data_IF_660663507257
#
_entry.id   IF_660663507257
#
_cell.length_a   1.000
_cell.length_b   1.000
_cell.length_c   1.000
_cell.angle_alpha   90.00
_cell.angle_beta   90.00
_cell.angle_gamma   90.00
#
_symmetry.space_group_name_H-M   'P 1'
#
loop_
_entity.id
_entity.type
_entity.pdbx_description
1 polymer ?
#
# COMPACT_ATOMS: atom_id res chain seq x y z
N UNK A 1 32.73 12.58 -20.64
CA UNK A 1 33.04 11.44 -20.06
C UNK A 1 31.66 11.03 -19.56
N UNK A 2 31.17 10.56 -20.27
CA UNK A 2 28.92 10.12 -19.67
C UNK A 2 29.12 8.69 -18.58
N UNK A 3 28.99 9.19 -17.73
CA UNK A 3 28.91 8.34 -16.55
C UNK A 3 27.40 7.08 -16.81
N UNK A 4 27.93 5.86 -17.35
CA UNK A 4 27.05 4.80 -18.35
C UNK A 4 25.94 4.74 -16.77
N UNK A 5 24.66 4.91 -17.12
CA UNK A 5 23.32 4.21 -15.97
C UNK A 5 23.53 3.13 -16.16
N UNK A 6 24.25 2.21 -15.50
CA UNK A 6 23.78 0.67 -15.43
C UNK A 6 22.37 0.28 -15.54
N UNK A 7 22.27 -0.55 -16.77
CA UNK A 7 20.97 -0.85 -17.02
C UNK A 7 20.53 -2.36 -16.82
N UNK A 8 20.11 -2.70 -15.86
CA UNK A 8 19.90 -4.20 -14.62
C UNK A 8 18.87 -4.92 -15.96
N UNK A 9 19.25 -5.79 -16.46
CA UNK A 9 17.84 -6.74 -17.08
C UNK A 9 17.77 -7.54 -16.02
N UNK A 10 16.30 -7.51 -15.43
CA UNK A 10 15.50 -8.19 -14.92
C UNK A 10 14.91 -8.89 -15.79
N UNK A 11 14.83 -10.28 -15.57
CA UNK A 11 14.01 -11.64 -16.77
C UNK A 11 13.14 -10.92 -17.65
N UNK A 12 12.71 -11.41 -18.33
CA UNK A 12 12.75 -10.98 -19.75
C UNK A 12 11.44 -10.04 -20.22
N UNK A 13 11.25 -9.14 -19.68
CA UNK A 13 9.86 -8.60 -19.77
C UNK A 13 9.70 -6.89 -19.78
N UNK A 14 10.59 -6.43 -19.04
CA UNK A 14 10.74 -4.61 -19.50
C UNK A 14 12.85 -4.09 -19.00
N UNK A 15 12.74 -3.20 -19.72
CA UNK A 15 13.69 -2.21 -19.59
C UNK A 15 13.67 -1.36 -18.35
N UNK A 16 14.13 -1.05 -17.37
CA UNK A 16 13.74 -0.68 -16.01
C UNK A 16 15.19 0.79 -16.45
N UNK A 17 14.24 2.00 -16.32
CA UNK A 17 15.41 3.18 -15.88
C UNK A 17 14.86 3.87 -14.87
N UNK A 18 16.33 4.05 -14.30
CA UNK A 18 16.39 4.98 -12.71
C UNK A 18 15.93 6.39 -13.08
N UNK A 19 15.69 7.60 -11.91
CA UNK A 19 16.75 9.11 -11.84
C UNK A 19 17.91 8.48 -11.79
N UNK A 20 18.90 9.80 -12.05
CA UNK A 20 20.08 9.58 -12.09
C UNK A 20 20.64 10.06 -10.75
N UNK A 21 19.50 10.84 -10.03
CA UNK A 21 19.51 11.42 -8.57
C UNK A 21 18.65 11.13 -7.55
N UNK A 22 18.89 10.79 -6.45
CA UNK A 22 17.79 10.46 -5.35
C UNK A 22 16.70 11.57 -5.47
N UNK A 23 15.52 11.17 -5.14
CA UNK A 23 14.29 11.45 -5.29
C UNK A 23 14.36 12.67 -4.23
N UNK A 24 13.75 13.81 -4.43
CA UNK A 24 13.60 15.26 -3.51
C UNK A 24 12.20 15.14 -2.62
N UNK A 25 11.17 14.03 -2.83
CA UNK A 25 9.93 13.75 -2.54
C UNK A 25 10.25 12.72 -1.36
N UNK A 26 10.53 12.95 -0.23
CA UNK A 26 10.13 11.84 0.86
C UNK A 26 9.13 11.22 1.15
N UNK A 27 9.40 9.70 0.43
CA UNK A 27 7.99 8.78 0.24
C UNK A 27 7.60 8.46 -0.89
N UNK A 28 8.60 8.91 -1.95
CA UNK A 28 8.47 8.77 -3.47
C UNK A 28 9.39 7.96 -3.98
N UNK A 29 9.13 6.81 -4.63
CA UNK A 29 10.43 6.28 -5.44
C UNK A 29 9.36 6.34 -6.86
N UNK A 30 10.43 7.12 -7.93
CA UNK A 30 10.21 6.56 -9.69
C UNK A 30 10.82 5.96 -10.18
N UNK A 31 10.24 5.06 -11.11
CA UNK A 31 11.04 4.58 -12.24
C UNK A 31 10.17 4.11 -13.64
N UNK A 32 11.29 4.29 -14.56
CA UNK A 32 11.02 4.57 -15.86
C UNK A 32 10.97 3.19 -16.49
N UNK A 33 9.42 2.87 -17.03
CA UNK A 33 9.66 1.16 -17.34
C UNK A 33 9.50 1.37 -18.91
N UNK A 34 10.00 0.53 -19.90
CA UNK A 34 10.07 0.25 -21.11
C UNK A 34 9.49 -1.13 -21.31
N UNK A 35 8.56 -1.37 -22.69
CA UNK A 35 8.10 -2.77 -23.03
C UNK A 35 8.86 -2.36 -24.34
N UNK A 36 8.94 -3.64 -25.03
CA UNK A 36 9.41 -3.43 -26.35
C UNK A 36 9.66 -5.10 -26.85
N UNK A 37 8.99 -5.78 -26.22
CA UNK A 37 8.88 -7.47 -26.32
C UNK A 37 8.07 -7.37 -27.53
N UNK A 38 8.10 -8.70 -27.76
CA UNK A 38 7.52 -9.13 -29.49
C UNK A 38 6.25 -9.64 -29.05
N UNK A 39 5.60 -9.87 -27.81
CA UNK A 39 4.67 -10.60 -27.26
C UNK A 39 3.93 -9.85 -26.21
N UNK A 40 2.61 -9.54 -25.87
CA UNK A 40 2.29 -8.56 -24.84
C UNK A 40 2.54 -9.61 -23.33
N UNK A 41 2.83 -8.13 -22.53
CA UNK A 41 2.99 -9.15 -21.48
C UNK A 41 1.93 -9.06 -20.74
N UNK A 42 1.94 -10.11 -20.40
CA UNK A 42 0.09 -10.84 -18.95
C UNK A 42 1.16 -11.22 -18.08
N UNK A 43 1.36 -10.17 -16.81
CA UNK A 43 1.49 -10.85 -15.35
C UNK A 43 0.61 -10.71 -14.80
N UNK A 44 0.67 -11.15 -13.31
CA UNK A 44 -0.30 -11.22 -12.14
C UNK A 44 0.22 -9.67 -11.57
N UNK A 45 -0.46 -9.14 -11.13
CA UNK A 45 0.33 -7.67 -9.81
C UNK A 45 -0.44 -8.75 -8.36
N UNK A 46 1.03 -8.76 -8.41
CA UNK A 46 0.81 -8.97 -6.75
C UNK A 46 0.62 -8.18 -5.47
N UNK A 47 0.13 -8.07 -4.20
CA UNK A 47 0.03 -6.97 -3.28
C UNK A 47 1.12 -6.48 -2.88
N UNK A 48 1.49 -5.63 -2.60
CA UNK A 48 2.88 -4.36 -2.13
C UNK A 48 2.17 -3.28 -0.93
N UNK A 49 3.11 -2.90 -0.36
CA UNK A 49 2.63 -1.94 0.68
C UNK A 49 2.63 -0.73 0.83
N UNK A 50 2.82 -0.37 -1.16
CA UNK A 50 2.92 1.14 -1.45
C UNK A 50 1.50 1.74 -2.17
N UNK A 51 1.70 2.39 -2.34
CA UNK A 51 0.51 3.03 -3.67
C UNK A 51 1.06 3.05 -4.69
N UNK A 52 0.81 2.45 -6.12
CA UNK A 52 1.41 2.83 -7.07
C UNK A 52 0.60 3.81 -8.21
N UNK A 53 1.00 4.69 -8.51
CA UNK A 53 0.74 5.45 -10.05
C UNK A 53 1.25 4.56 -11.17
N UNK A 54 0.74 4.33 -12.58
CA UNK A 54 1.52 3.94 -13.30
C UNK A 54 1.07 5.22 -14.69
N UNK A 55 2.07 5.62 -15.06
CA UNK A 55 1.99 6.78 -15.79
C UNK A 55 2.09 6.81 -16.93
N UNK A 56 1.09 6.67 -17.96
CA UNK A 56 1.45 6.54 -19.64
C UNK A 56 2.28 7.45 -20.00
N UNK A 57 3.17 6.72 -20.83
CA UNK A 57 4.53 8.38 -21.26
C UNK A 57 4.29 8.53 -22.76
N UNK A 58 3.49 7.41 -23.84
CA UNK A 58 3.36 7.26 -24.88
C UNK A 58 1.72 6.83 -24.71
N UNK A 59 1.35 6.39 -26.54
CA UNK A 59 0.44 5.53 -27.18
C UNK A 59 0.06 4.49 -26.74
N UNK A 60 1.19 3.66 -25.76
CA UNK A 60 1.19 2.44 -25.78
C UNK A 60 0.24 2.17 -24.22
N UNK A 61 -0.51 1.13 -24.33
CA UNK A 61 -1.78 0.51 -23.84
C UNK A 61 -1.55 -0.21 -22.44
N UNK A 62 -1.23 0.47 -21.45
CA UNK A 62 -1.49 -0.35 -19.89
C UNK A 62 -2.53 -0.57 -19.05
N UNK A 63 -2.82 -1.36 -19.36
CA UNK A 63 -4.08 -2.25 -18.52
C UNK A 63 -3.83 -2.98 -17.29
N UNK A 64 -4.70 -3.17 -16.00
CA UNK A 64 -4.76 -3.74 -15.46
C UNK A 64 -6.70 -4.55 -15.48
N UNK A 65 -6.54 -5.89 -15.49
CA UNK A 65 -8.21 -6.62 -15.56
C UNK A 65 -8.05 -7.56 -14.44
N UNK A 66 -9.11 -7.11 -13.55
CA UNK A 66 -9.40 -8.07 -11.88
C UNK A 66 -10.30 -9.01 -12.34
N UNK A 67 -10.23 -10.11 -11.39
CA UNK A 67 -11.13 -11.28 -11.44
C UNK A 67 -12.30 -10.87 -12.01
N UNK A 68 -13.01 -9.56 -11.23
CA UNK A 68 -14.39 -9.04 -11.52
C UNK A 68 -15.15 -9.24 -13.12
N UNK A 69 -13.68 -9.31 -14.08
CA UNK A 69 -13.79 -8.82 -14.94
C UNK A 69 -13.73 -7.32 -15.50
N UNK A 70 -13.59 -6.66 -14.65
CA UNK A 70 -13.58 -5.18 -15.27
C UNK A 70 -12.13 -4.90 -15.56
N UNK A 71 -11.62 -3.96 -16.58
CA UNK A 71 -10.58 -3.72 -17.22
C UNK A 71 -10.40 -2.08 -17.18
N UNK A 72 -9.13 -2.05 -16.51
CA UNK A 72 -8.88 -0.15 -16.51
C UNK A 72 -7.57 0.20 -17.39
N UNK A 73 -7.61 0.77 -18.17
CA UNK A 73 -6.85 1.79 -19.30
C UNK A 73 -6.08 2.66 -18.96
N UNK A 74 -4.93 2.89 -19.80
CA UNK A 74 -4.48 4.40 -19.32
C UNK A 74 -3.44 4.57 -18.12
N UNK A 75 -3.41 5.78 -17.31
CA UNK A 75 -2.46 6.26 -16.52
C UNK A 75 -3.73 5.72 -15.06
N UNK A 76 -2.86 4.39 -14.55
CA UNK A 76 -3.81 3.92 -13.39
C UNK A 76 -2.96 4.08 -11.69
N UNK A 77 -3.86 4.19 -10.77
CA UNK A 77 -3.63 4.53 -9.57
C UNK A 77 -4.07 3.13 -8.78
N UNK A 78 -3.35 2.09 -7.55
CA UNK A 78 -3.71 1.17 -7.43
C UNK A 78 -3.63 1.77 -6.00
N UNK A 79 -4.17 0.79 -4.85
CA UNK A 79 -4.00 1.36 -3.14
C UNK A 79 -2.91 0.23 -2.98
N UNK A 80 -3.44 0.20 -1.75
CA UNK A 80 -2.14 -0.56 -1.24
C UNK A 80 -2.54 -2.27 -0.83
N UNK A 81 -1.55 -3.15 -0.92
CA UNK A 81 -2.26 -4.68 -1.16
C UNK A 81 -3.19 -5.08 -2.04
N UNK A 82 -3.62 -3.99 -3.34
CA UNK A 82 -3.97 -4.16 -4.39
C UNK A 82 -4.09 -5.15 -5.16
N UNK A 83 -4.45 -6.06 -5.54
CA UNK A 83 -4.15 -7.63 -6.45
C UNK A 83 -4.29 -8.54 -5.22
N UNK A 84 -4.86 -9.19 -3.95
CA UNK A 84 -5.00 -9.59 -2.96
C UNK A 84 -5.39 -10.59 -3.53
N UNK A 85 -5.07 -12.14 -3.16
CA UNK A 85 -5.93 -13.49 -3.64
C UNK A 85 -5.31 -13.77 -5.37
N UNK A 86 -4.62 -12.78 -5.83
CA UNK A 86 -4.26 -13.28 -7.34
C UNK A 86 -4.51 -13.03 -8.72
N UNK A 87 -6.04 -11.63 -8.33
CA UNK A 87 -6.84 -11.99 -8.92
C UNK A 87 -6.81 -10.64 -10.35
N UNK A 88 -5.52 -9.79 -10.08
CA UNK A 88 -4.85 -8.97 -10.86
C UNK A 88 -4.13 -9.12 -11.81
N UNK A 89 -4.78 -8.86 -13.26
CA UNK A 89 -3.37 -9.03 -14.10
C UNK A 89 -3.47 -7.78 -14.88
N UNK A 90 -1.33 -7.72 -15.08
CA UNK A 90 -1.33 -6.18 -15.91
C UNK A 90 -0.83 -6.56 -17.13
N UNK A 91 -2.01 -5.96 -18.18
CA UNK A 91 -1.51 -6.23 -19.36
C UNK A 91 -0.50 -4.82 -19.88
N UNK A 92 0.02 -5.24 -20.64
CA UNK A 92 0.42 -4.19 -21.75
C UNK A 92 1.37 -4.69 -22.77
N UNK A 93 1.59 -4.17 -24.12
CA UNK A 93 2.50 -4.56 -25.39
C UNK A 93 2.67 -2.88 -25.57
N UNK A 94 3.93 -2.65 -26.21
CA UNK A 94 4.38 -1.68 -26.97
C UNK A 94 4.84 -0.06 -25.61
N UNK A 95 4.80 -0.44 -24.51
CA UNK A 95 4.25 0.79 -23.99
C UNK A 95 5.39 1.36 -23.43
N UNK A 96 5.50 2.70 -22.97
CA UNK A 96 6.13 3.52 -21.90
C UNK A 96 5.30 4.14 -20.73
N UNK A 97 5.81 3.28 -19.85
CA UNK A 97 5.34 4.26 -18.49
C UNK A 97 6.02 4.23 -17.60
N UNK A 98 5.51 5.06 -16.52
CA UNK A 98 6.34 5.97 -15.22
C UNK A 98 5.77 5.02 -14.31
N UNK A 99 6.50 4.36 -13.34
CA UNK A 99 6.02 4.00 -12.23
C UNK A 99 6.20 4.94 -11.23
N UNK A 100 5.03 5.45 -10.28
CA UNK A 100 5.58 5.86 -9.01
C UNK A 100 5.10 5.05 -7.83
N UNK A 101 5.81 5.15 -6.86
CA UNK A 101 5.66 4.36 -5.54
C UNK A 101 5.11 5.49 -4.43
N UNK A 102 4.42 5.46 -3.88
CA UNK A 102 3.94 6.06 -3.10
C UNK A 102 3.71 5.79 -1.48
N UNK A 103 4.91 6.28 -0.39
CA UNK A 103 4.20 6.16 0.97
C UNK A 103 2.95 6.40 1.34
N UNK A 104 1.99 5.26 2.26
CA UNK A 104 0.93 5.79 2.98
C UNK A 104 0.55 7.11 3.49
N UNK A 105 1.77 7.35 4.31
CA UNK A 105 2.03 7.92 4.98
C UNK A 105 2.02 9.43 4.07
N UNK A 106 2.07 9.58 3.10
CA UNK A 106 2.05 11.07 1.96
C UNK A 106 1.00 10.86 1.39
N UNK A 107 0.58 9.92 0.96
CA UNK A 107 -0.52 9.55 -0.14
C UNK A 107 -1.78 10.25 0.09
N UNK A 108 -2.62 10.58 0.92
CA UNK A 108 -3.49 11.56 1.04
C UNK A 108 -3.05 13.08 0.57
N UNK A 109 -1.63 13.61 0.57
CA UNK A 109 -1.11 14.66 0.41
C UNK A 109 -0.74 15.06 -1.10
N UNK A 110 -0.92 13.56 -2.26
CA UNK A 110 -0.37 13.37 -2.92
C UNK A 110 -1.61 13.35 -3.78
N UNK A 111 -1.99 12.34 -2.82
CA UNK A 111 -3.68 11.84 -4.52
C UNK A 111 -4.89 12.16 -4.34
N UNK A 112 -4.97 13.34 -3.16
CA UNK A 112 -6.33 14.06 -2.67
C UNK A 112 -7.17 13.02 -2.17
N UNK A 113 -6.83 11.83 -2.33
CA UNK A 113 -7.97 10.51 -1.36
C UNK A 113 -7.24 10.14 0.13
N UNK A 114 -7.92 9.37 0.76
CA UNK A 114 -7.30 8.64 1.55
C UNK A 114 -6.87 6.96 1.10
N UNK A 115 -5.81 7.01 1.76
CA UNK A 115 -5.51 5.56 1.59
C UNK A 115 -6.86 4.18 1.12
N UNK A 116 -7.60 4.66 2.46
CA UNK A 116 -8.61 3.82 2.39
C UNK A 116 -9.38 3.65 1.72
N UNK A 117 -9.78 4.65 1.17
CA UNK A 117 -10.85 4.63 -0.20
C UNK A 117 -10.07 4.04 -1.70
N UNK A 118 -8.68 3.65 -1.35
CA UNK A 118 -8.48 3.45 -2.59
C UNK A 118 -7.71 1.39 -1.73
N UNK A 119 -8.57 1.09 -0.93
CA UNK A 119 -8.37 -0.33 -0.65
C UNK A 119 -8.53 -0.91 -1.27
N UNK A 120 -7.42 -1.79 -1.59
CA UNK A 120 -7.76 -3.16 -2.56
C UNK A 120 -8.49 -2.77 -3.85
N UNK A 121 -8.40 -1.26 -4.21
CA UNK A 121 -8.85 -1.19 -5.95
C UNK A 121 -8.01 -0.30 -6.52
N UNK A 122 -7.83 0.25 -8.03
CA UNK A 122 -7.64 0.64 -9.25
C UNK A 122 -8.44 1.47 -9.02
N UNK A 123 -8.27 2.36 -9.90
CA UNK A 123 -9.08 4.00 -10.44
C UNK A 123 -7.94 4.59 -11.45
N UNK A 124 -8.45 4.94 -12.11
CA UNK A 124 -7.88 6.03 -13.03
C UNK A 124 -7.43 7.31 -12.86
N UNK A 125 -6.31 7.87 -12.98
CA UNK A 125 -5.87 9.05 -12.85
C UNK A 125 -6.66 10.14 -12.92
N UNK A 126 -7.79 10.15 -13.94
CA UNK A 126 -8.62 11.24 -14.43
C UNK A 126 -9.76 11.08 -13.36
N UNK A 127 -9.88 10.15 -13.09
CA UNK A 127 -10.84 9.98 -11.56
C UNK A 127 -10.56 10.29 -10.09
N UNK A 128 -8.98 11.13 -10.01
CA UNK A 128 -8.45 11.18 -8.21
C UNK A 128 -7.95 12.32 -8.74
N UNK A 129 -7.67 12.78 -9.95
CA UNK A 129 -6.76 14.11 -10.35
C UNK A 129 -7.96 15.26 -11.26
N UNK A 130 -8.99 15.18 -11.54
CA UNK A 130 -9.62 15.56 -12.70
C UNK A 130 -9.24 15.32 -14.03
N UNK A 131 -10.27 15.28 -15.14
CA UNK A 131 -9.72 15.06 -16.29
C UNK A 131 -8.93 16.05 -16.61
N UNK A 132 -9.14 17.29 -16.96
CA UNK A 132 -7.91 18.11 -17.54
C UNK A 132 -6.44 18.29 -16.52
N UNK A 133 -6.01 18.04 -15.42
CA UNK A 133 -5.06 17.97 -14.64
C UNK A 133 -4.27 16.31 -14.79
N UNK A 134 -5.06 15.42 -15.18
CA UNK A 134 -4.65 14.19 -16.06
C UNK A 134 -4.22 14.30 -17.28
N UNK A 135 -4.97 14.69 -17.81
CA UNK A 135 -4.55 15.30 -19.68
C UNK A 135 -3.77 15.87 -19.77
N UNK A 136 -3.30 17.11 -18.68
CA UNK A 136 -1.95 17.98 -18.86
C UNK A 136 -1.19 17.27 -18.44
N UNK A 137 -0.78 16.53 -17.22
CA UNK A 137 0.48 15.67 -17.12
C UNK A 137 0.69 14.48 -18.44
N UNK A 138 -0.17 14.03 -18.74
CA UNK A 138 0.15 12.81 -20.03
C UNK A 138 0.73 13.61 -21.21
N UNK A 139 0.26 15.02 -21.72
CA UNK A 139 0.53 15.50 -22.53
C UNK A 139 2.14 15.95 -22.25
N UNK A 140 2.38 16.14 -21.05
CA UNK A 140 3.59 17.00 -20.80
C UNK A 140 5.03 15.88 -20.66
N UNK A 141 4.31 14.55 -20.45
CA UNK A 141 5.32 13.17 -20.36
C UNK A 141 5.48 12.93 -21.74
N UNK A 142 3.98 12.93 -22.45
CA UNK A 142 4.42 12.14 -23.80
C UNK A 142 5.34 13.21 -24.99
N UNK A 143 5.61 14.68 -24.49
CA UNK A 143 6.12 15.56 -25.13
C UNK A 143 7.87 15.82 -24.67
N UNK A 144 7.98 15.01 -23.58
CA UNK A 144 9.41 14.93 -22.97
C UNK A 144 9.83 13.63 -23.58
N UNK A 145 11.06 14.09 -24.21
CA UNK A 145 12.06 13.48 -25.21
C UNK A 145 12.88 12.00 -24.04
N UNK A 146 13.48 12.41 -23.16
CA UNK A 146 14.31 11.72 -21.66
C UNK A 146 13.36 11.61 -20.59
N UNK A 147 14.06 10.23 -20.25
CA UNK A 147 13.34 9.72 -19.12
C UNK A 147 13.80 10.65 -17.63
N UNK A 148 15.21 11.25 -17.70
CA UNK A 148 15.49 12.30 -16.69
C UNK A 148 14.53 13.78 -16.44
N UNK A 149 14.13 14.27 -17.34
CA UNK A 149 13.29 15.66 -17.74
C UNK A 149 11.49 14.99 -17.52
N UNK A 150 11.13 13.35 -17.44
CA UNK A 150 10.01 12.83 -16.84
C UNK A 150 10.06 12.94 -15.90
N UNK A 151 10.78 12.10 -14.98
CA UNK A 151 11.01 11.96 -13.62
C UNK A 151 11.30 13.58 -12.76
N UNK A 152 11.79 14.91 -13.25
CA UNK A 152 11.82 15.91 -12.45
C UNK A 152 10.27 16.47 -12.66
N UNK A 153 9.84 16.12 -14.01
CA UNK A 153 8.75 16.51 -14.18
C UNK A 153 7.62 16.15 -13.24
N UNK A 154 7.35 15.03 -13.01
CA UNK A 154 6.63 14.16 -12.29
C UNK A 154 6.97 14.23 -10.70
N UNK A 155 8.24 14.58 -10.58
CA UNK A 155 8.87 14.72 -9.01
C UNK A 155 8.34 16.43 -8.27
N UNK A 156 8.53 17.02 -9.71
CA UNK A 156 8.06 18.22 -9.17
C UNK A 156 6.65 18.56 -8.71
N UNK A 157 5.29 18.19 -9.75
CA UNK A 157 3.90 18.10 -9.24
C UNK A 157 4.13 17.38 -8.03
N UNK A 158 4.66 16.36 -7.63
CA UNK A 158 4.37 15.36 -6.44
C UNK A 158 5.06 16.43 -5.37
N UNK A 159 6.08 17.33 -5.36
CA UNK A 159 6.27 18.46 -4.42
C UNK A 159 5.37 18.88 -4.45
N UNK A 160 4.97 19.87 -4.89
CA UNK A 160 3.52 20.68 -4.88
C UNK A 160 2.30 20.04 -4.09
N UNK A 161 1.91 18.73 -4.12
CA UNK A 161 1.16 17.99 -3.97
C UNK A 161 1.20 18.12 -2.35
N UNK A 162 2.71 17.50 -2.33
CA UNK A 162 3.41 17.12 -1.12
C UNK A 162 3.04 18.16 -0.18
N UNK A 163 3.56 19.36 -0.58
CA UNK A 163 3.51 20.50 -0.04
C UNK A 163 2.32 21.37 0.68
N UNK A 164 1.37 21.30 -0.27
CA UNK A 164 0.42 21.58 0.14
C UNK A 164 -1.04 20.75 0.69
N UNK A 165 -0.84 19.61 0.62
CA UNK A 165 -1.92 18.56 1.50
C UNK A 165 -1.88 18.47 2.54
N UNK A 166 -2.48 17.72 3.12
CA UNK A 166 -2.52 17.32 4.54
C UNK A 166 -1.53 16.50 4.85
N UNK A 167 -0.43 17.03 5.94
CA UNK A 167 0.59 15.76 6.54
C UNK A 167 -0.15 14.98 7.05
N UNK A 168 0.06 13.92 7.38
CA UNK A 168 -0.19 12.54 8.76
C UNK A 168 0.44 13.16 9.79
N UNK A 169 -0.38 12.53 10.97
CA UNK A 169 0.35 12.63 12.21
C UNK A 169 2.13 11.76 12.49
N UNK A 170 3.06 12.47 13.09
CA UNK A 170 4.23 12.22 12.66
C UNK A 170 4.53 10.62 13.43
N UNK A 171 3.73 10.33 14.96
CA UNK A 171 3.54 9.59 15.26
C UNK A 171 3.61 7.91 14.34
N UNK A 172 2.47 8.16 13.40
CA UNK A 172 1.74 7.69 12.49
C UNK A 172 2.70 7.40 11.16
N UNK A 173 3.65 8.04 10.87
CA UNK A 173 4.65 8.29 10.00
C UNK A 173 5.73 7.30 10.67
N UNK A 174 6.04 7.56 11.72
CA UNK A 174 7.18 7.08 12.25
C UNK A 174 6.97 5.18 12.48
N UNK A 175 5.58 4.94 12.63
CA UNK A 175 5.17 3.68 13.12
C UNK A 175 4.95 2.75 11.73
N UNK A 176 4.45 3.56 10.72
CA UNK A 176 4.86 2.80 9.15
C UNK A 176 6.54 2.87 9.03
N UNK A 177 7.06 3.87 8.75
CA UNK A 177 8.40 3.53 8.80
C UNK A 177 9.14 2.60 9.61
N UNK A 178 8.97 2.36 10.67
CA UNK A 178 9.34 1.22 11.65
C UNK A 178 8.67 -0.12 11.04
N UNK A 179 8.02 -0.53 10.72
CA UNK A 179 7.42 -1.75 10.24
C UNK A 179 8.17 -1.70 8.39
N UNK A 180 8.36 -1.00 7.83
CA UNK A 180 9.19 -1.19 6.87
C UNK A 180 10.75 -1.19 7.16
N UNK A 181 11.30 -0.34 7.99
CA UNK A 181 12.38 -0.74 8.44
C UNK A 181 12.60 -2.27 8.68
N UNK A 182 11.79 -2.76 9.95
CA UNK A 182 12.21 -4.16 9.94
C UNK A 182 11.36 -5.27 9.43
N UNK A 183 11.69 -4.69 7.90
CA UNK A 183 10.79 -5.50 7.06
C UNK A 183 9.13 -6.48 7.98
N UNK A 184 8.33 -5.54 8.46
CA UNK A 184 7.11 -6.28 9.22
C UNK A 184 7.59 -7.48 10.00
N UNK A 185 8.47 -7.37 10.59
CA UNK A 185 9.24 -7.92 11.20
C UNK A 185 8.61 -7.50 13.24
N UNK A 186 8.47 -6.09 13.13
CA UNK A 186 7.63 -5.60 14.59
C UNK A 186 6.82 -6.02 14.72
N UNK A 187 6.72 -6.43 16.70
CA UNK A 187 5.21 -6.19 16.98
C UNK A 187 4.36 -5.07 17.02
N UNK A 188 3.24 -5.45 16.72
CA UNK A 188 2.24 -4.39 16.97
C UNK A 188 2.00 -4.17 18.31
N UNK A 189 2.08 -5.09 19.29
CA UNK A 189 2.42 -4.36 20.58
C UNK A 189 3.14 -3.05 21.17
N UNK A 190 4.70 -3.53 20.97
CA UNK A 190 5.79 -2.71 20.55
C UNK A 190 5.52 -1.20 20.40
N UNK A 191 4.96 -1.31 18.89
CA UNK A 191 4.74 -0.14 18.26
C UNK A 191 3.77 0.54 19.34
N UNK A 192 2.42 -0.04 20.11
CA UNK A 192 2.17 0.70 20.64
C UNK A 192 2.19 1.45 21.47
N UNK A 193 3.37 0.54 22.50
CA UNK A 193 4.13 1.02 23.83
C UNK A 193 5.15 1.99 23.71
N UNK A 194 5.66 2.06 22.71
CA UNK A 194 6.99 2.84 22.05
C UNK A 194 6.28 3.94 21.90
N UNK A 195 4.70 4.22 21.13
CA UNK A 195 3.99 5.57 20.69
C UNK A 195 2.64 5.96 22.15
N UNK A 196 3.14 4.97 23.23
CA UNK A 196 1.98 5.55 24.56
C UNK A 196 0.64 5.41 24.09
N UNK A 197 0.27 4.24 23.20
CA UNK A 197 -0.96 4.58 22.51
C UNK A 197 -1.71 3.07 23.27
N UNK A 198 -2.93 3.01 23.31
CA UNK A 198 -3.95 1.94 23.35
C UNK A 198 -3.76 1.13 21.77
N UNK A 199 -4.13 -0.36 21.81
CA UNK A 199 -3.60 -1.04 20.60
C UNK A 199 -4.71 -0.89 19.87
N UNK A 200 -6.17 -0.35 20.51
CA UNK A 200 -7.36 0.10 19.72
C UNK A 200 -7.20 1.62 19.53
N UNK A 201 -6.50 2.90 19.76
CA UNK A 201 -6.02 3.84 18.96
C UNK A 201 -5.00 3.78 18.16
N UNK A 202 -4.22 2.62 18.41
CA UNK A 202 -3.11 2.65 16.98
C UNK A 202 -3.95 1.65 15.93
N UNK A 203 -4.80 1.07 16.19
CA UNK A 203 -5.66 0.40 15.18
C UNK A 203 -6.47 1.23 14.42
N UNK A 204 -7.55 1.95 15.21
CA UNK A 204 -7.82 3.35 14.73
C UNK A 204 -7.30 4.03 14.14
N UNK A 205 -6.08 4.87 13.88
CA UNK A 205 -5.25 5.77 13.44
C UNK A 205 -4.62 4.93 12.38
N UNK A 206 -4.45 3.90 12.29
CA UNK A 206 -4.08 3.46 11.04
C UNK A 206 -5.29 2.81 10.22
N UNK A 207 -6.09 2.43 10.58
CA UNK A 207 -6.90 1.94 9.66
C UNK A 207 -7.97 3.42 9.11
N UNK A 208 -7.68 4.24 10.03
CA UNK A 208 -8.61 5.72 8.95
C UNK A 208 -7.36 6.21 8.48
N UNK A 209 -6.36 6.21 8.61
CA UNK A 209 -5.14 7.28 7.73
C UNK A 209 -4.27 6.73 6.41
N UNK A 210 -4.23 5.43 7.28
CA UNK A 210 -3.64 4.62 6.24
C UNK A 210 -3.70 3.85 5.32
N UNK A 211 -5.54 3.15 5.50
CA UNK A 211 -6.77 2.41 4.82
C UNK A 211 -5.92 1.30 5.47
N UNK A 212 -5.23 0.76 6.59
CA UNK A 212 -4.59 -0.75 6.88
C UNK A 212 -4.98 -1.12 8.39
N UNK A 213 -5.34 -1.61 9.28
CA UNK A 213 -5.34 -2.44 10.30
C UNK A 213 -3.37 -2.54 10.61
N UNK A 214 -2.65 -2.34 11.78
CA UNK A 214 -1.35 -2.35 12.11
C UNK A 214 -0.72 -3.66 11.76
N UNK A 215 -1.75 -4.94 12.07
CA UNK A 215 -1.60 -6.37 11.53
C UNK A 215 -1.40 -7.00 10.46
N UNK A 216 -2.38 -5.97 9.50
CA UNK A 216 -2.54 -6.44 8.40
C UNK A 216 -1.24 -5.49 7.20
N UNK A 217 -0.85 -4.36 8.07
CA UNK A 217 0.34 -4.05 7.16
C UNK A 217 1.69 -4.36 7.88
N UNK A 218 1.95 -4.74 9.11
CA UNK A 218 3.01 -5.59 9.11
C UNK A 218 2.92 -7.00 8.52
N UNK A 219 2.03 -8.03 7.80
CA UNK A 219 1.96 -8.98 7.51
C UNK A 219 2.10 -8.68 5.91
N UNK A 220 1.55 -7.81 5.60
CA UNK A 220 1.56 -7.24 3.99
C UNK A 220 3.09 -6.72 3.30
N UNK A 221 4.38 -6.15 4.57
CA UNK A 221 5.39 -5.76 4.51
C UNK A 221 6.27 -6.98 4.62
N UNK A 222 6.15 -7.81 5.46
CA UNK A 222 6.61 -8.67 5.95
C UNK A 222 6.60 -9.95 4.28
N UNK A 223 4.94 -10.36 4.16
CA UNK A 223 5.04 -10.91 2.65
C UNK A 223 5.79 -10.55 1.42
N UNK A 224 5.76 -8.54 1.18
CA UNK A 224 6.10 -8.46 0.07
C UNK A 224 8.07 -8.38 0.25
N UNK A 225 8.38 -8.15 1.32
CA UNK A 225 10.01 -9.14 1.75
C UNK A 225 10.23 -10.38 1.26
N UNK A 226 9.18 -11.24 2.04
CA UNK A 226 9.35 -12.66 1.56
C UNK A 226 9.24 -13.00 0.46
N UNK A 227 8.61 -11.95 -0.98
CA UNK A 227 8.25 -12.42 -2.43
C UNK A 227 9.44 -12.26 -2.80
N UNK A 228 10.04 -10.79 -2.50
CA UNK A 228 11.52 -10.33 -3.04
C UNK A 228 12.09 -11.02 -2.92
N UNK A 229 12.91 -11.87 -1.74
CA UNK A 229 13.63 -13.27 -1.88
C UNK A 229 13.31 -14.17 -2.38
N UNK A 230 11.83 -14.64 -2.68
CA UNK A 230 11.45 -15.85 -3.43
C UNK A 230 11.94 -15.95 -4.77
N UNK A 231 11.68 -14.27 -5.20
CA UNK A 231 11.84 -14.15 -7.09
C UNK A 231 13.65 -14.09 -6.86
N UNK A 232 14.37 -13.74 -5.65
CA UNK A 232 15.47 -13.75 -5.98
C UNK A 232 16.30 -15.09 -5.75
N UNK A 233 15.38 -16.15 -5.82
CA UNK A 233 15.86 -17.36 -5.89
C UNK A 233 16.47 -18.17 -4.62
N UNK A 234 15.92 -17.37 -3.90
CA UNK A 234 16.41 -17.76 -2.37
C UNK A 234 14.96 -19.82 -2.10
N UNK A 235 15.70 -20.22 -1.39
CA UNK A 235 14.81 -21.49 -1.18
C UNK A 235 13.52 -20.87 0.32
N UNK A 236 12.47 -21.17 0.12
CA UNK A 236 11.51 -21.14 0.79
C UNK A 236 11.64 -21.54 2.39
N UNK A 237 12.49 -22.29 2.45
CA UNK A 237 12.31 -22.07 4.37
C UNK A 237 13.39 -21.30 4.89
N UNK A 238 14.68 -21.02 3.91
CA UNK A 238 15.34 -20.27 4.53
C UNK A 238 14.46 -18.55 4.39
N UNK A 239 13.89 -18.12 3.16
CA UNK A 239 12.96 -17.12 3.53
C UNK A 239 11.97 -17.19 4.51
N UNK A 240 11.31 -18.19 5.22
CA UNK A 240 10.58 -18.14 5.82
C UNK A 240 11.23 -17.96 7.73
N UNK A 241 12.39 -18.42 7.46
CA UNK A 241 12.95 -18.14 9.02
C UNK A 241 13.73 -16.57 9.06
N UNK A 242 14.36 -16.23 7.66
CA UNK A 242 15.01 -14.83 7.60
C UNK A 242 13.60 -13.72 7.35
N UNK A 243 12.63 -13.67 6.94
CA UNK A 243 11.78 -13.36 7.02
C UNK A 243 10.87 -12.98 7.97
N UNK A 244 11.20 -14.28 9.41
CA UNK A 244 10.40 -14.22 10.50
C UNK A 244 9.23 -14.79 10.76
N UNK A 245 8.69 -15.75 9.64
CA UNK A 245 8.17 -16.68 9.79
C UNK A 245 8.06 -18.08 10.84
N UNK A 246 7.10 -18.74 11.47
CA UNK A 246 7.47 -19.52 12.54
C UNK A 246 8.10 -20.97 11.89
N UNK A 247 7.61 -21.31 10.29
CA UNK A 247 8.21 -22.18 9.30
C UNK A 247 7.32 -22.10 8.21
N UNK A 248 7.95 -22.82 7.02
CA UNK A 248 7.71 -22.62 5.71
C UNK A 248 6.06 -22.90 5.62
N UNK A 249 5.83 -23.80 6.47
CA UNK A 249 4.02 -23.81 6.35
C UNK A 249 3.28 -22.86 6.40
N UNK A 250 3.68 -21.78 7.44
CA UNK A 250 3.21 -20.32 7.48
C UNK A 250 3.56 -19.36 6.23
N UNK A 251 5.12 -19.27 6.13
CA UNK A 251 5.31 -18.58 4.90
C UNK A 251 4.20 -19.29 3.61
N UNK A 252 3.98 -20.31 3.50
CA UNK A 252 3.04 -20.92 2.32
C UNK A 252 1.54 -20.06 2.72
N UNK A 253 1.32 -20.81 3.92
CA UNK A 253 -0.26 -19.91 4.10
C UNK A 253 -0.56 -18.33 3.59
N UNK A 254 0.79 -17.73 4.18
CA UNK A 254 0.67 -16.30 3.98
C UNK A 254 0.85 -16.07 2.21
N UNK A 255 1.15 -16.20 1.59
CA UNK A 255 1.72 -16.24 0.00
C UNK A 255 0.67 -17.14 -0.34
N UNK A 256 0.11 -18.24 -0.40
CA UNK A 256 -1.07 -18.61 -1.12
C UNK A 256 -2.62 -17.56 -0.61
N UNK A 257 -2.71 -16.77 0.30
CA UNK A 257 -3.41 -15.87 0.65
C UNK A 257 -3.11 -14.41 0.17
N UNK A 258 -2.18 -13.56 -0.11
CA UNK A 258 -1.91 -12.88 -0.66
C UNK A 258 -1.99 -12.77 -2.44
N UNK A 259 -1.87 -14.09 -2.87
CA UNK A 259 -1.18 -14.06 -3.89
C UNK A 259 -1.62 -15.13 -4.92
N UNK A 260 -2.38 -15.85 -4.42
CA UNK A 260 -4.06 -16.95 -4.45
C UNK A 260 -2.59 -18.20 -5.23
N UNK A 261 -1.87 -18.29 -5.44
CA UNK A 261 -0.61 -18.88 -5.63
C UNK A 261 0.58 -19.15 -5.00
N UNK A 262 1.54 -20.63 -5.25
CA UNK A 262 2.57 -21.85 -4.14
C UNK A 262 3.48 -20.20 -4.28
N UNK A 263 4.53 -20.43 -2.99
CA UNK A 263 5.84 -20.12 -2.58
C UNK A 263 6.65 -20.01 -4.36
N UNK A 264 6.51 -21.25 -5.23
CA UNK A 264 7.42 -21.63 -6.40
C UNK A 264 6.98 -20.52 -7.78
N UNK A 265 5.41 -20.90 -7.40
CA UNK A 265 5.12 -19.66 -9.01
C UNK A 265 5.57 -17.87 -8.36
N UNK A 266 5.77 -17.62 -7.37
CA UNK A 266 5.94 -16.09 -7.16
C UNK A 266 7.23 -16.55 -7.66
N UNK A 267 8.16 -17.03 -6.74
CA UNK A 267 9.77 -17.40 -7.54
C UNK A 267 10.02 -16.87 -8.87
N UNK A 268 9.15 -17.59 -9.73
CA UNK A 268 9.24 -17.29 -10.54
C UNK A 268 8.41 -16.52 -11.83
N UNK A 269 7.64 -15.61 -10.99
CA UNK A 269 6.01 -15.04 -11.75
C UNK A 269 6.42 -13.84 -11.88
N UNK A 270 6.53 -13.55 -10.29
CA UNK A 270 6.41 -12.33 -9.86
C UNK A 270 6.60 -10.88 -10.26
N UNK A 271 5.85 -10.08 -10.95
CA UNK A 271 6.27 -8.97 -11.75
C UNK A 271 6.68 -7.63 -10.08
N UNK A 272 5.90 -7.58 -9.44
CA UNK A 272 6.50 -7.14 -8.47
C UNK A 272 8.28 -7.42 -7.71
N UNK A 273 8.37 -8.69 -7.47
CA UNK A 273 9.31 -8.80 -7.03
C UNK A 273 10.37 -8.68 -7.69
N UNK A 274 10.26 -9.19 -9.01
CA UNK A 274 11.24 -8.61 -10.49
C UNK A 274 11.29 -7.06 -10.78
N UNK A 275 10.60 -6.33 -10.27
CA UNK A 275 10.36 -4.86 -10.36
C UNK A 275 11.85 -4.81 -9.08
N UNK A 276 11.32 -5.35 -7.76
CA UNK A 276 11.98 -4.78 -6.48
C UNK A 276 13.35 -5.54 -6.37
N UNK A 277 13.63 -6.29 -7.06
CA UNK A 277 14.66 -6.70 -7.11
C UNK A 277 16.17 -5.12 -7.62
N UNK A 278 14.73 -4.67 -8.81
CA UNK A 278 15.75 -3.35 -8.97
C UNK A 278 15.39 -1.78 -8.15
N UNK A 279 15.24 -2.66 -7.03
CA UNK A 279 15.49 -1.62 -6.08
C UNK A 279 15.84 -1.77 -4.79
N UNK A 280 16.67 -0.71 -4.13
CA UNK A 280 17.13 -0.64 -2.78
C UNK A 280 16.06 -0.36 -1.93
N UNK A 281 15.61 0.50 -2.37
CA UNK A 281 14.22 1.06 -1.27
C UNK A 281 12.80 0.67 -1.44
N UNK A 282 12.84 -0.49 -2.22
CA UNK A 282 11.36 -0.53 -3.14
C UNK A 282 9.97 0.09 -2.23
N UNK A 283 9.62 -0.08 -1.01
CA UNK A 283 9.26 0.61 0.34
C UNK A 283 9.31 1.90 0.14
N UNK A 284 9.03 2.84 -0.15
CA UNK A 284 9.54 4.53 0.39
C UNK A 284 9.26 4.77 1.58
N UNK A 285 10.29 5.47 2.15
CA UNK A 285 9.83 5.77 3.56
C UNK A 285 9.85 7.41 3.40
N UNK A 286 9.31 7.54 4.99
CA UNK A 286 9.52 9.24 4.58
C UNK A 286 10.92 10.04 5.78
N UNK A 287 11.03 9.28 6.71
CA UNK A 287 12.33 9.71 7.55
C UNK A 287 13.26 8.20 6.83
N UNK A 288 13.75 8.88 5.92
CA UNK A 288 15.49 8.49 5.62
C UNK A 288 16.45 9.23 6.82
N UNK A 289 16.29 10.14 7.45
CA UNK A 289 16.10 11.64 8.36
C UNK A 289 16.28 10.94 9.68
N UNK A 290 15.24 10.35 10.02
CA UNK A 290 14.98 10.01 11.73
C UNK A 290 15.40 8.72 12.19
N UNK A 291 16.44 8.19 11.82
CA UNK A 291 16.37 6.53 12.47
C UNK A 291 16.04 6.06 13.13
N UNK A 292 16.50 4.63 13.45
CA UNK A 292 15.54 4.23 14.44
C UNK A 292 15.58 5.18 16.07
N UNK A 293 15.44 6.39 16.11
CA UNK A 293 15.00 6.53 16.98
C UNK A 293 13.60 7.23 17.36
N UNK A 294 13.39 6.41 19.25
CA UNK A 294 12.31 5.97 19.61
C UNK A 294 11.43 7.49 19.52
N UNK A 295 9.88 7.05 19.92
CA UNK A 295 8.85 7.66 19.71
C UNK A 295 8.76 9.09 21.10
N UNK A 296 9.97 8.67 21.98
CA UNK A 296 9.79 9.72 23.19
C UNK A 296 10.58 11.50 22.40
N UNK A 297 10.72 11.28 21.25
CA UNK A 297 10.69 12.82 20.73
C UNK A 297 9.40 13.80 20.65
N UNK A 298 8.45 12.71 20.19
CA UNK A 298 6.90 13.73 20.27
C UNK A 298 6.43 14.00 21.63
N UNK A 299 7.08 14.34 22.44
CA UNK A 299 6.62 14.57 23.96
C UNK A 299 5.79 15.91 23.61
N UNK A 300 4.50 15.89 23.73
CA UNK A 300 3.78 16.97 23.48
C UNK A 300 1.84 16.77 24.23
N UNK A 301 0.73 17.62 24.24
CA UNK A 301 0.70 17.65 25.61
C UNK A 301 -0.84 16.88 25.50
N UNK A 302 -0.14 15.48 24.83
CA UNK A 302 -1.56 14.38 24.73
C UNK A 302 -1.20 13.54 25.39
N UNK A 303 -0.62 12.70 26.28
CA UNK A 303 -0.43 11.74 27.34
C UNK A 303 -1.67 12.02 28.12
N UNK A 304 -2.10 10.74 27.92
CA UNK A 304 -3.05 10.57 29.08
C UNK A 304 -2.39 9.94 30.09
N UNK A 305 -3.32 10.59 31.47
CA UNK A 305 -2.41 10.13 32.67
C UNK A 305 -2.36 9.22 33.53
N UNK A 306 -1.03 8.55 33.54
CA UNK A 306 -1.27 7.04 33.97
C UNK A 306 -2.51 6.38 34.83
N UNK A 307 -3.32 5.27 34.76
CA UNK A 307 -4.00 5.23 35.97
C UNK A 307 -3.55 4.64 36.78
N UNK A 308 -4.40 6.00 38.15
CA UNK A 308 -3.62 5.84 39.49
C UNK A 308 -3.71 4.68 40.19
N UNK A 309 -3.68 3.25 39.65
CA UNK A 309 -3.44 2.47 40.67
C UNK A 309 -3.64 2.57 42.32
N UNK A 310 -4.41 3.00 43.14
CA UNK A 310 -4.69 2.81 44.30
C UNK A 310 -5.62 1.99 44.46
N UNK A 311 -5.67 0.94 45.00
CA UNK A 311 -6.85 0.09 45.89
C UNK A 311 -7.03 0.18 47.34
N UNK A 312 -8.11 0.60 47.39
CA UNK A 312 -8.57 0.18 48.78
C UNK A 312 -9.76 -0.46 48.96
N UNK A 313 -9.51 -1.60 49.56
CA UNK A 313 -10.90 -2.42 49.59
C UNK A 313 -12.23 -1.86 50.47
N UNK A 314 -13.46 -2.24 50.19
CA UNK A 314 -14.54 -2.39 50.85
C UNK A 314 -15.34 -1.01 51.56
N UNK A 315 -16.55 -0.88 51.28
CA UNK A 315 -17.40 -1.21 51.80
C UNK A 315 -18.85 -1.17 50.87
N UNK A 316 -19.91 -2.33 51.38
CA UNK A 316 -21.26 -2.20 51.09
C UNK A 316 -22.17 -1.30 51.87
N UNK A 317 -23.22 -0.53 51.64
CA UNK A 317 -24.42 -1.35 51.42
C UNK A 317 -25.28 0.30 51.59
N UNK A 318 -26.58 0.63 51.48
CA UNK A 318 -27.29 0.05 49.95
C UNK A 318 -28.27 1.40 49.99
N UNK A 319 -28.94 1.31 48.70
CA UNK A 319 -30.17 1.88 48.34
C UNK A 319 -30.37 3.11 47.73
N UNK A 320 -32.15 2.87 47.06
CA UNK A 320 -32.22 3.87 46.13
C UNK A 320 -32.04 3.40 44.64
N UNK A 321 -33.02 2.78 43.72
CA UNK A 321 -34.11 3.35 43.25
C UNK A 321 -34.45 4.77 42.87
N UNK A 322 -34.45 4.40 41.18
CA UNK A 322 -35.15 5.08 40.58
C UNK A 322 -35.34 4.22 38.97
N UNK A 323 -36.39 3.67 38.54
CA UNK A 323 -36.93 3.02 37.77
C UNK A 323 -37.23 3.98 36.30
N UNK A 324 -36.70 3.71 35.11
CA UNK A 324 -37.74 4.33 33.91
C UNK A 324 -37.69 3.62 33.27
N UNK A 325 -38.47 2.30 32.87
CA UNK A 325 -38.71 1.55 31.25
C UNK A 325 -40.04 2.08 31.05
N UNK A 326 -39.94 2.71 29.65
CA UNK A 326 -41.24 2.39 29.02
C UNK A 326 -41.24 3.09 27.64
N UNK A 327 -41.35 2.65 26.57
CA UNK A 327 -41.72 1.68 25.88
C UNK A 327 -41.74 2.09 24.38
N UNK A 328 -41.26 1.00 23.61
CA UNK A 328 -42.46 0.68 22.46
C UNK A 328 -41.86 -0.28 22.04
N UNK A 329 -43.08 -1.41 21.61
CA UNK A 329 -43.15 -2.58 20.93
C UNK A 329 -43.08 -2.77 19.28
N UNK A 330 -42.65 -3.39 19.22
CA UNK A 330 -42.69 -4.75 17.49
C UNK A 330 -44.19 -4.53 17.11
N UNK A 331 -44.85 -3.71 15.88
CA UNK A 331 -45.26 -4.33 14.93
C UNK A 331 -44.76 -5.34 13.70
N UNK A 332 -44.47 -6.51 13.52
CA UNK A 332 -44.86 -7.02 12.20
C UNK A 332 -46.39 -7.43 12.11
N UNK A 333 -46.50 -8.17 10.50
CA UNK A 333 -47.73 -8.40 9.94
C UNK A 333 -47.20 -9.63 9.23
N UNK A 334 -48.23 -10.46 9.50
CA UNK A 334 -48.18 -11.67 8.81
C UNK A 334 -47.83 -12.16 7.55
N UNK A 335 -47.51 -13.07 6.87
CA UNK A 335 -47.93 -14.32 5.80
C UNK A 335 -49.16 -14.62 6.05
N UNK A 336 -50.33 -14.31 4.01
CA UNK A 336 -51.14 -14.98 4.21
C UNK A 336 -50.72 -15.71 2.87
N UNK A 337 -51.07 -16.36 2.69
CA UNK A 337 -51.31 -17.52 1.22
C UNK A 337 -52.98 -17.49 1.44
N UNK A 338 -53.07 -17.04 -0.08
CA UNK A 338 -54.49 -18.05 -0.97
C UNK A 338 -53.76 -17.90 -2.40
N UNK A 339 -54.42 -19.16 -2.88
CA UNK A 339 -54.67 -19.41 -4.07
C UNK A 339 -55.96 -18.91 -4.79
N UNK A 340 -55.88 -19.54 -6.26
CA UNK A 340 -56.36 -18.92 -7.43
C UNK A 340 -56.01 -18.21 -8.41
N UNK A 341 -55.49 -18.56 -9.50
CA UNK A 341 -56.47 -19.41 -10.87
C UNK A 341 -57.39 -18.12 -11.63
N UNK A 342 -57.44 -18.31 -12.98
CA UNK A 342 -58.25 -17.59 -13.93
C UNK A 342 -57.32 -16.26 -14.85
N UNK A 343 -57.09 -16.63 -15.42
CA UNK A 343 -56.85 -15.15 -16.84
C UNK A 343 -55.55 -15.38 -17.38
#
# INVERSE_FOLDING_TARGET
>A
MSTAVRQRVVAPVWQVTRPARPGRVPGVVLAGMRDRGPAPVDHRLDPHPVLTLALACGEGALGIDESTGRRHRGSLVTGLGFGVGGAARVRAANVEWMQVRVSPAIARAVLSVGPAELESSVVTLDDLWGERRAARLREQLAATASWEERFALVEAVLARLSAAGPAIEPELAWAWDRIVAEHGQVRVEELADELGWSRKRLWSRFHARLGLPPKRAVKLVRFDWAATRLAGGQEAARVAADCGYADQSHLHRDVMAFTGVTPATVAGQSLIATADMAWVDHVPRLSARWGNAPASRFDGPHRPPPPTGGGTRGERVPGQSTDVRSRHRRRQPARAADAGDSG
#
